data_IF_581938620742
#
_entry.id   IF_581938620742
#
_cell.length_a   1.000
_cell.length_b   1.000
_cell.length_c   1.000
_cell.angle_alpha   90.00
_cell.angle_beta   90.00
_cell.angle_gamma   90.00
#
_symmetry.space_group_name_H-M   'P 1'
#
loop_
_entity.id
_entity.type
_entity.pdbx_description
1 polymer ?
#
# COMPACT_ATOMS: atom_id res chain seq x y z
N UNK A 1 -24.88 -4.37 -10.41
CA UNK A 1 -24.93 -5.12 -9.58
C UNK A 1 -23.65 -4.31 -9.13
N UNK A 2 -23.45 -3.72 -8.01
CA UNK A 2 -22.55 -2.62 -7.51
C UNK A 2 -22.14 -3.08 -5.80
N UNK A 3 -20.83 -4.05 -5.59
CA UNK A 3 -20.22 -4.50 -4.62
C UNK A 3 -19.13 -5.07 -4.53
N UNK A 4 -18.25 -5.26 -4.96
CA UNK A 4 -17.17 -5.64 -4.98
C UNK A 4 -16.11 -4.55 -4.31
N UNK A 5 -16.18 -4.68 -2.73
CA UNK A 5 -15.23 -3.77 -2.01
C UNK A 5 -14.54 -4.82 -1.19
N UNK A 6 -13.53 -4.94 -1.05
CA UNK A 6 -12.50 -5.41 -0.24
C UNK A 6 -13.07 -5.07 0.95
N UNK A 7 -12.95 -6.47 1.96
CA UNK A 7 -13.25 -6.36 3.00
C UNK A 7 -12.26 -5.30 4.04
N UNK A 8 -12.59 -4.07 4.48
CA UNK A 8 -11.87 -3.51 5.37
C UNK A 8 -10.46 -4.46 6.10
N UNK A 9 -9.66 -3.66 6.23
CA UNK A 9 -8.04 -4.59 6.80
C UNK A 9 -7.92 -6.24 6.65
N UNK A 10 -8.69 -6.66 5.85
CA UNK A 10 -8.14 -7.34 5.00
C UNK A 10 -6.83 -7.57 4.51
N UNK A 11 -6.25 -8.94 4.76
CA UNK A 11 -4.73 -9.02 4.36
C UNK A 11 -4.61 -8.87 2.76
N UNK A 12 -5.27 -8.88 2.21
CA UNK A 12 -4.68 -8.07 0.29
C UNK A 12 -5.28 -6.84 0.82
N UNK A 13 -6.44 -6.18 1.58
CA UNK A 13 -6.40 -4.68 1.75
C UNK A 13 -5.11 -4.15 1.98
N UNK A 14 -4.66 -4.47 3.22
CA UNK A 14 -3.21 -4.08 3.59
C UNK A 14 -1.99 -4.12 2.55
N UNK A 15 -2.11 -5.55 1.83
CA UNK A 15 -1.09 -5.34 1.38
C UNK A 15 -1.24 -4.65 -0.03
N UNK A 16 -2.05 -4.34 -0.52
CA UNK A 16 -2.88 -3.32 -1.51
C UNK A 16 -2.27 -1.90 -1.18
N UNK A 17 -3.07 -1.71 -0.63
CA UNK A 17 -2.99 0.12 -0.05
C UNK A 17 -2.20 0.23 1.35
N UNK A 18 -1.65 -0.16 2.10
CA UNK A 18 -1.31 0.42 3.48
C UNK A 18 -0.11 1.34 3.23
N UNK A 19 0.92 0.90 1.53
CA UNK A 19 2.27 1.86 1.82
C UNK A 19 1.58 3.48 0.91
N UNK A 20 -0.02 3.21 0.01
CA UNK A 20 -0.02 4.45 -0.42
C UNK A 20 -0.76 5.55 0.61
N UNK A 21 -1.77 4.24 1.19
CA UNK A 21 -2.29 5.62 2.40
C UNK A 21 -0.74 6.32 3.61
N UNK A 22 0.33 5.26 4.14
CA UNK A 22 1.15 5.90 4.80
C UNK A 22 1.80 7.13 4.41
N UNK A 23 2.09 7.24 3.23
CA UNK A 23 2.62 8.27 2.41
C UNK A 23 1.46 9.65 1.90
N UNK A 24 0.46 8.82 2.03
CA UNK A 24 -0.48 10.01 2.02
C UNK A 24 -0.58 10.74 2.99
N UNK A 25 -1.18 10.14 4.02
CA UNK A 25 -1.18 10.36 5.70
C UNK A 25 -0.03 11.67 5.88
N UNK A 26 1.40 10.98 5.43
CA UNK A 26 2.51 11.83 5.81
C UNK A 26 2.30 13.21 4.94
N UNK A 27 2.22 13.25 3.92
CA UNK A 27 2.21 14.53 3.08
C UNK A 27 1.50 14.99 2.87
N UNK A 28 0.10 14.96 3.41
CA UNK A 28 -0.80 15.76 4.21
C UNK A 28 -0.86 15.62 5.54
N UNK A 29 -0.79 15.27 6.33
CA UNK A 29 -0.70 15.18 7.55
C UNK A 29 0.35 16.35 8.11
N UNK A 30 1.58 17.04 7.24
CA UNK A 30 2.85 17.78 7.60
C UNK A 30 3.03 18.84 6.35
N UNK A 31 2.65 19.82 6.34
CA UNK A 31 2.23 20.74 5.22
C UNK A 31 3.76 21.12 5.02
N UNK A 32 4.98 20.64 5.22
CA UNK A 32 6.24 21.23 4.78
C UNK A 32 6.79 19.95 3.70
N UNK A 33 5.48 18.95 3.87
CA UNK A 33 5.99 17.32 3.19
C UNK A 33 5.33 17.32 1.87
N UNK A 34 4.23 18.55 1.52
CA UNK A 34 2.59 18.54 0.95
C UNK A 34 3.26 18.45 -0.95
N UNK A 35 4.33 19.11 -0.64
CA UNK A 35 4.59 19.84 -2.42
C UNK A 35 5.12 18.22 -2.75
N UNK A 36 5.11 17.93 -4.54
CA UNK A 36 5.95 16.85 -5.17
C UNK A 36 6.83 16.20 -4.61
N UNK A 37 7.97 17.38 -4.62
CA UNK A 37 9.42 16.67 -4.92
C UNK A 37 9.65 16.54 -3.13
N UNK A 38 8.78 16.91 -2.28
CA UNK A 38 9.49 16.79 -0.52
C UNK A 38 9.12 15.04 -0.21
N UNK A 39 9.24 14.19 -0.93
CA UNK A 39 8.68 12.73 -0.67
C UNK A 39 10.38 12.61 0.19
N UNK A 40 11.62 13.77 -0.04
CA UNK A 40 13.00 13.49 0.24
C UNK A 40 13.12 13.89 1.94
N UNK A 41 12.40 14.85 2.71
CA UNK A 41 12.14 15.77 3.87
C UNK A 41 11.97 14.90 4.66
N UNK A 42 11.28 13.25 4.58
CA UNK A 42 11.39 12.75 5.41
C UNK A 42 12.43 12.23 6.20
N UNK A 43 13.67 12.49 5.68
CA UNK A 43 15.13 12.57 6.47
C UNK A 43 15.01 13.60 7.52
N UNK A 44 13.87 14.36 7.72
CA UNK A 44 14.24 15.62 8.60
C UNK A 44 12.70 15.92 9.28
N UNK A 45 11.80 14.94 8.71
CA UNK A 45 10.32 15.03 9.43
C UNK A 45 10.13 14.14 9.81
N UNK A 46 10.97 12.54 10.16
CA UNK A 46 10.13 11.41 10.68
C UNK A 46 9.60 11.19 11.75
N UNK A 47 10.17 12.35 12.73
CA UNK A 47 9.65 11.80 14.33
C UNK A 47 8.47 12.98 14.34
N UNK A 48 8.17 13.97 13.19
CA UNK A 48 6.50 14.47 13.69
C UNK A 48 5.86 13.27 12.67
N UNK A 49 6.13 12.13 11.98
CA UNK A 49 5.31 11.02 11.32
C UNK A 49 4.78 10.13 12.01
N UNK A 50 5.73 9.80 13.69
CA UNK A 50 5.47 9.09 14.41
C UNK A 50 3.73 8.11 14.68
N UNK A 51 3.01 9.42 14.71
CA UNK A 51 1.85 9.47 15.17
C UNK A 51 0.83 9.16 14.09
N UNK A 52 1.27 8.80 12.97
CA UNK A 52 0.78 7.87 11.66
C UNK A 52 0.37 6.61 12.01
N UNK A 53 1.51 5.95 12.77
CA UNK A 53 1.18 4.70 12.94
C UNK A 53 0.14 4.19 13.71
N UNK A 54 0.18 5.10 14.80
CA UNK A 54 -1.46 5.09 15.50
C UNK A 54 -2.62 4.91 14.95
N UNK A 55 -2.46 6.47 14.46
CA UNK A 55 -3.75 6.46 13.50
C UNK A 55 -4.32 5.63 13.01
N UNK A 56 -3.25 4.91 11.85
CA UNK A 56 -3.73 3.87 10.87
C UNK A 56 -4.17 2.56 12.17
N UNK A 57 -3.31 2.02 12.86
CA UNK A 57 -3.63 0.57 13.76
C UNK A 57 -4.75 1.74 14.40
N UNK A 58 -4.62 2.37 14.92
CA UNK A 58 -6.86 2.42 15.67
C UNK A 58 -7.57 2.10 15.02
N UNK A 59 -7.78 2.84 13.77
CA UNK A 59 -8.55 2.40 12.76
C UNK A 59 -8.33 1.09 12.61
N UNK A 60 -7.60 0.70 12.28
CA UNK A 60 -7.64 -1.19 12.31
C UNK A 60 -8.07 -1.76 13.02
N UNK A 61 -8.25 -1.81 14.80
CA UNK A 61 -9.14 -2.03 15.80
C UNK A 61 -10.52 -1.64 15.33
N UNK A 62 -10.90 -0.50 14.94
CA UNK A 62 -11.84 -0.01 15.12
C UNK A 62 -12.92 -0.43 13.81
N UNK A 63 -12.31 -1.00 12.96
CA UNK A 63 -13.27 -1.04 11.52
C UNK A 63 -14.20 -2.45 12.21
N UNK A 64 -14.24 -3.25 12.51
CA UNK A 64 -15.24 -4.37 12.74
C UNK A 64 -15.43 -4.93 14.15
N UNK A 65 -16.75 -4.54 14.98
CA UNK A 65 -17.03 -4.50 15.86
C UNK A 65 -17.38 -5.99 16.51
N UNK A 66 -17.05 -7.17 15.52
CA UNK A 66 -17.54 -8.18 15.47
C UNK A 66 -15.97 -8.65 16.27
N UNK A 67 -14.79 -8.63 15.59
CA UNK A 67 -13.55 -9.09 16.07
C UNK A 67 -13.96 -8.76 18.08
N UNK A 68 -13.38 -9.70 18.48
CA UNK A 68 -12.66 -9.85 20.12
C UNK A 68 -11.43 -8.88 20.22
N UNK A 69 -11.84 -8.49 21.44
CA UNK A 69 -10.34 -8.08 21.60
C UNK A 69 -9.22 -8.10 21.25
N UNK A 70 -8.92 -9.48 21.20
CA UNK A 70 -7.67 -10.22 21.30
C UNK A 70 -7.56 -9.85 20.07
N UNK A 71 -7.93 -10.56 18.95
CA UNK A 71 -7.82 -10.35 17.31
C UNK A 71 -7.94 -8.54 16.89
N UNK A 72 -8.55 -8.08 17.23
CA UNK A 72 -8.75 -6.32 17.32
C UNK A 72 -7.02 -5.99 17.78
N UNK A 73 -6.34 -6.17 18.97
CA UNK A 73 -5.28 -5.89 19.14
C UNK A 73 -4.27 -6.47 18.47
N UNK A 74 -4.40 -7.65 17.98
CA UNK A 74 -3.04 -8.56 17.15
C UNK A 74 -2.82 -7.40 15.86
N UNK A 75 -4.70 -7.70 15.54
CA UNK A 75 -4.35 -5.96 14.13
C UNK A 75 -3.97 -5.45 14.15
N UNK A 76 -4.14 -4.39 15.06
CA UNK A 76 -3.44 -3.17 15.58
C UNK A 76 -2.07 -3.30 15.77
N UNK A 77 -1.33 -4.15 16.24
CA UNK A 77 -0.21 -4.15 16.22
C UNK A 77 0.38 -4.64 14.91
N UNK A 78 0.07 -5.72 14.42
CA UNK A 78 0.82 -5.55 13.14
C UNK A 78 0.52 -5.12 12.33
N UNK A 79 -0.44 -4.13 12.07
CA UNK A 79 -0.71 -3.15 11.32
C UNK A 79 0.11 -1.59 11.53
N UNK A 80 0.53 -1.54 13.01
CA UNK A 80 1.24 -0.62 13.44
C UNK A 80 2.75 -0.77 13.08
N UNK A 81 3.26 -2.05 13.22
CA UNK A 81 4.49 -2.58 13.00
C UNK A 81 4.83 -2.41 11.25
N UNK A 82 3.91 -2.42 10.68
CA UNK A 82 4.10 -2.56 9.41
C UNK A 82 4.01 -1.14 8.73
N UNK A 83 3.38 0.03 9.48
CA UNK A 83 3.31 1.55 8.64
C UNK A 83 5.07 1.63 9.50
N UNK A 84 5.36 1.20 10.63
CA UNK A 84 6.62 2.02 10.79
C UNK A 84 7.94 1.65 9.96
N UNK A 85 7.92 -0.17 9.95
CA UNK A 85 8.56 -0.68 8.75
C UNK A 85 8.73 0.51 7.33
N UNK A 86 7.43 0.26 7.17
CA UNK A 86 7.36 1.31 5.37
C UNK A 86 7.93 2.91 5.96
N UNK A 87 7.90 3.46 6.84
CA UNK A 87 8.41 5.05 7.51
C UNK A 87 10.31 5.08 7.24
N UNK A 88 10.49 3.91 7.99
CA UNK A 88 11.93 3.71 8.28
C UNK A 88 12.07 3.20 6.73
N UNK A 89 11.75 2.05 5.97
CA UNK A 89 12.44 2.02 4.47
C UNK A 89 11.91 3.24 3.89
N UNK A 90 11.08 3.93 3.99
CA UNK A 90 10.84 5.01 3.12
C UNK A 90 12.47 6.10 3.63
N UNK A 91 12.44 6.18 4.85
CA UNK A 91 13.42 7.05 5.28
C UNK A 91 14.55 6.62 4.48
N UNK A 92 15.09 5.44 4.40
CA UNK A 92 16.27 4.83 3.83
C UNK A 92 16.32 4.96 2.51
N UNK A 93 15.28 4.90 2.08
CA UNK A 93 15.23 4.72 0.15
C UNK A 93 16.41 6.59 0.36
N UNK A 94 15.01 7.58 0.88
CA UNK A 94 15.77 8.81 0.98
C UNK A 94 16.94 9.26 0.93
N UNK A 95 17.31 8.50 1.85
CA UNK A 95 18.80 8.56 2.77
C UNK A 95 20.03 8.54 1.23
N UNK A 96 19.79 7.55 0.36
CA UNK A 96 20.42 6.91 -0.60
C UNK A 96 19.88 8.34 -2.33
N UNK A 97 19.67 9.35 -1.67
CA UNK A 97 18.84 9.72 -3.29
C UNK A 97 18.90 10.94 -2.54
N UNK A 98 19.35 12.01 -4.06
CA UNK A 98 19.74 13.39 -3.90
C UNK A 98 18.37 13.91 -3.95
N UNK A 99 17.69 13.69 -4.78
CA UNK A 99 15.98 14.00 -4.73
C UNK A 99 14.86 13.09 -4.87
N UNK A 100 13.82 12.93 -4.33
CA UNK A 100 12.71 12.19 -4.18
C UNK A 100 11.45 12.96 -4.53
N UNK A 101 10.25 12.60 -5.27
CA UNK A 101 9.17 12.56 -5.23
C UNK A 101 8.12 11.17 -4.78
N UNK A 102 6.68 12.08 -4.74
CA UNK A 102 6.20 10.88 -4.43
C UNK A 102 5.71 10.20 -4.96
N UNK A 103 5.52 10.74 -6.29
CA UNK A 103 5.38 9.82 -7.67
C UNK A 103 5.51 11.04 -8.50
N UNK A 104 5.34 10.19 -10.28
CA UNK A 104 6.03 11.06 -11.44
C UNK A 104 4.99 12.34 -11.58
N UNK A 105 5.13 13.53 -11.39
CA UNK A 105 4.27 14.73 -11.00
C UNK A 105 4.88 15.36 -11.62
N UNK A 106 5.78 16.20 -11.36
CA UNK A 106 6.78 16.50 -12.08
C UNK A 106 8.31 16.58 -12.21
N UNK A 107 9.20 17.05 -13.42
CA UNK A 107 10.37 17.31 -13.16
C UNK A 107 11.04 15.28 -13.84
N UNK A 108 12.32 15.99 -13.59
CA UNK A 108 12.75 14.45 -13.28
C UNK A 108 13.22 13.29 -12.09
N UNK A 109 12.86 14.15 -10.82
CA UNK A 109 12.68 13.30 -9.52
C UNK A 109 12.54 11.33 -9.30
N UNK A 110 13.49 11.25 -9.10
CA UNK A 110 12.84 9.71 -9.07
C UNK A 110 11.37 9.54 -7.80
N UNK A 111 10.64 8.33 -8.60
CA UNK A 111 9.53 8.43 -7.72
C UNK A 111 9.89 7.72 -6.40
N UNK A 112 8.66 7.59 -5.32
CA UNK A 112 8.87 6.90 -4.53
C UNK A 112 7.85 5.77 -4.86
N UNK A 113 6.39 6.51 -5.14
CA UNK A 113 5.50 5.40 -5.01
C UNK A 113 5.45 5.03 -6.96
N UNK A 114 5.11 3.86 -6.87
CA UNK A 114 4.91 3.38 -8.31
C UNK A 114 3.41 2.90 -8.65
N UNK A 115 2.96 2.94 -9.88
CA UNK A 115 2.01 1.93 -10.30
C UNK A 115 2.22 0.15 -10.58
N UNK A 116 1.48 -0.89 -9.56
CA UNK A 116 1.55 -1.80 -9.75
C UNK A 116 1.95 -2.73 -10.56
N UNK A 117 1.41 -2.91 -11.94
CA UNK A 117 1.80 -2.59 -13.27
C UNK A 117 3.47 -2.11 -14.26
N UNK A 118 3.67 -1.08 -13.23
CA UNK A 118 4.90 -1.00 -13.85
C UNK A 118 6.11 -1.18 -13.96
N UNK A 119 6.35 -1.38 -15.28
CA UNK A 119 7.87 -2.14 -15.80
C UNK A 119 8.98 -1.97 -14.94
N UNK A 120 9.07 -0.33 -15.01
CA UNK A 120 10.35 0.06 -13.69
C UNK A 120 10.05 -0.72 -12.65
N UNK A 121 9.02 -0.52 -11.67
CA UNK A 121 8.93 -0.96 -10.94
C UNK A 121 9.64 -2.70 -10.65
N UNK A 122 9.49 -3.78 -11.46
CA UNK A 122 10.24 -5.26 -11.76
C UNK A 122 11.93 -5.11 -11.45
N UNK A 123 12.47 -4.13 -11.97
CA UNK A 123 13.56 -3.45 -12.03
C UNK A 123 14.17 -2.87 -10.36
N UNK A 124 13.44 -2.32 -9.52
CA UNK A 124 13.72 -1.72 -8.23
C UNK A 124 14.14 -2.76 -7.08
N UNK A 125 15.03 -1.99 -6.58
CA UNK A 125 15.34 -3.06 -5.20
C UNK A 125 13.97 -3.56 -4.56
N UNK A 126 13.99 -4.81 -3.86
CA UNK A 126 12.80 -4.89 -3.12
C UNK A 126 12.35 -4.15 -2.21
N UNK A 127 13.31 -3.53 -1.21
CA UNK A 127 12.44 -2.57 -0.63
C UNK A 127 11.52 -1.16 -1.19
N UNK A 128 12.05 -0.86 -2.80
CA UNK A 128 11.38 0.10 -3.56
C UNK A 128 10.25 -0.50 -3.74
N UNK A 129 10.16 -1.82 -4.22
CA UNK A 129 9.36 -3.11 -4.62
C UNK A 129 7.69 -2.78 -3.67
N UNK A 130 7.43 -2.47 -2.23
CA UNK A 130 7.17 -2.38 -1.31
C UNK A 130 5.81 -1.01 -1.33
N UNK A 131 6.47 0.68 -2.25
CA UNK A 131 6.25 1.23 -2.48
C UNK A 131 4.73 1.06 -3.67
N UNK A 132 3.80 0.30 -3.47
CA UNK A 132 2.96 0.86 -4.73
C UNK A 132 1.80 1.15 -4.41
N UNK A 133 1.36 2.54 -5.45
CA UNK A 133 -0.12 3.19 -5.37
C UNK A 133 -1.39 2.14 -5.91
N UNK A 134 -2.26 1.59 -5.77
CA UNK A 134 -3.18 1.81 -6.99
C UNK A 134 -3.85 2.44 -7.41
N UNK A 135 -4.41 2.89 -8.79
CA UNK A 135 -5.39 3.80 -8.66
C UNK A 135 -6.83 3.64 -7.98
N UNK A 136 -7.37 2.37 -7.76
CA UNK A 136 -8.35 2.21 -7.08
C UNK A 136 -8.27 0.90 -6.07
N UNK A 137 -8.40 1.21 -4.60
CA UNK A 137 -8.73 0.27 -3.76
C UNK A 137 -9.82 -0.97 -3.95
N UNK A 138 -10.66 -0.66 -4.92
CA UNK A 138 -12.37 -0.95 -5.38
C UNK A 138 -11.45 -2.35 -6.23
N UNK A 139 -12.36 -3.73 -6.38
CA UNK A 139 -11.29 -4.76 -6.75
C UNK A 139 -12.39 -4.48 -8.28
N UNK A 140 -10.83 -4.85 -9.16
CA UNK A 140 -10.87 -4.51 -10.56
C UNK A 140 -10.35 -5.46 -10.86
N UNK A 141 -10.57 -7.11 -10.79
CA UNK A 141 -10.06 -7.89 -11.47
C UNK A 141 -11.88 -8.47 -12.04
N UNK A 142 -11.83 -8.35 -13.24
CA UNK A 142 -12.86 -9.16 -13.77
C UNK A 142 -13.11 -10.43 -13.48
N UNK A 143 -13.95 -11.30 -13.21
CA UNK A 143 -14.78 -11.98 -13.13
C UNK A 143 -14.19 -12.71 -14.13
N UNK A 144 -13.12 -13.57 -13.89
CA UNK A 144 -12.96 -14.75 -15.58
C UNK A 144 -13.62 -15.86 -15.52
N UNK A 145 -14.44 -16.87 -16.38
CA UNK A 145 -14.40 -17.97 -16.08
C UNK A 145 -13.63 -18.51 -16.87
N UNK A 146 -13.08 -19.45 -15.59
CA UNK A 146 -12.08 -20.49 -16.15
C UNK A 146 -12.64 -21.93 -16.63
N UNK A 147 -12.62 -22.07 -17.49
CA UNK A 147 -12.96 -23.15 -18.63
C UNK A 147 -11.73 -24.06 -18.50
N UNK A 148 -12.14 -25.34 -17.96
CA UNK A 148 -11.13 -26.18 -17.88
C UNK A 148 -10.95 -27.04 -18.68
N UNK A 149 -9.56 -27.21 -19.70
CA UNK A 149 -10.09 -27.87 -21.08
C UNK A 149 -8.69 -29.09 -20.91
N UNK A 150 -8.83 -30.42 -21.46
CA UNK A 150 -7.86 -31.35 -21.52
C UNK A 150 -6.77 -30.27 -22.61
N UNK A 151 -5.62 -31.05 -22.72
CA UNK A 151 -4.62 -31.04 -23.71
C UNK A 151 -4.95 -31.01 -24.93
N UNK A 152 -6.20 -32.08 -25.55
CA UNK A 152 -6.52 -31.91 -26.69
C UNK A 152 -7.80 -31.37 -27.22
N UNK A 153 -7.80 -30.00 -25.83
CA UNK A 153 -9.34 -28.56 -26.23
C UNK A 153 -10.31 -29.21 -25.97
N UNK A 154 -11.05 -29.99 -25.25
CA UNK A 154 -11.99 -30.27 -24.85
C UNK A 154 -12.52 -30.26 -23.81
N UNK A 155 -13.66 -29.37 -23.40
CA UNK A 155 -14.32 -28.94 -22.63
C UNK A 155 -14.45 -30.14 -21.14
N UNK A 156 -13.84 -29.81 -19.74
CA UNK A 156 -14.24 -31.17 -18.93
C UNK A 156 -15.19 -30.55 -18.11
N UNK A 157 -16.54 -30.98 -18.41
CA UNK A 157 -17.50 -30.91 -17.45
C UNK A 157 -17.51 -31.32 -15.66
N UNK A 158 -17.60 -30.63 -15.38
CA UNK A 158 -17.60 -30.67 -13.36
C UNK A 158 -18.78 -31.65 -13.69
N UNK A 159 -18.08 -32.76 -12.77
CA UNK A 159 -19.15 -33.95 -12.40
C UNK A 159 -19.49 -33.26 -10.92
N UNK A 160 -20.88 -33.13 -10.70
CA UNK A 160 -21.38 -32.77 -9.48
C UNK A 160 -20.90 -33.41 -7.77
#
# INVERSE_FOLDING_TARGET
MEATSVTPFSPRAIDRGIAAITVALARLGDRRMTAPLRAIDILQHRKDLEGIADVIAHRAEMHDKALNDKDADDLRQKVKGRVISLLDTWEHIASQKIMLQYQQEVGQAPPLLFDPLDPELERQPLEVRKFKAQRSLRDVEQTVNLWVRNPDGFEIEEDE
#
